data_IF_358803958803
#
_entry.id   IF_358803958803
#
_cell.length_a   1.000
_cell.length_b   1.000
_cell.length_c   1.000
_cell.angle_alpha   90.00
_cell.angle_beta   90.00
_cell.angle_gamma   90.00
#
_symmetry.space_group_name_H-M   'P 1'
#
loop_
_entity.id
_entity.type
_entity.pdbx_description
1 polymer ?
#
# COMPACT_ATOMS: atom_id res chain seq x y z
N UNK A 1 -2.07 -16.87 1.27
CA UNK A 1 -2.37 -15.24 0.91
C UNK A 1 -2.00 -14.44 2.00
N UNK A 2 -0.91 -13.91 0.90
CA UNK A 2 -0.03 -12.39 1.85
C UNK A 2 -0.35 -11.08 1.89
N UNK A 3 -0.25 -10.52 2.86
CA UNK A 3 -0.12 -8.96 3.23
C UNK A 3 1.26 -8.61 2.67
N UNK A 4 1.35 -7.54 1.76
CA UNK A 4 2.10 -6.90 1.28
C UNK A 4 2.14 -5.32 2.16
N UNK A 5 2.91 -4.57 2.53
CA UNK A 5 2.64 -2.88 2.41
C UNK A 5 3.94 -2.07 2.30
N UNK A 6 3.48 -0.99 1.54
CA UNK A 6 4.52 -0.13 0.86
C UNK A 6 4.35 1.21 1.15
N UNK A 7 4.98 1.73 2.31
CA UNK A 7 5.14 2.53 3.36
C UNK A 7 6.84 2.91 3.60
N UNK A 8 6.70 4.28 4.00
CA UNK A 8 8.14 4.99 4.81
C UNK A 8 8.53 3.74 5.92
N UNK A 9 10.21 3.93 6.15
CA UNK A 9 10.49 2.71 7.29
C UNK A 9 9.27 2.79 8.39
N UNK A 10 9.17 3.67 9.48
CA UNK A 10 8.03 3.69 10.52
C UNK A 10 7.00 2.66 10.65
N UNK A 11 6.20 3.68 8.98
CA UNK A 11 5.07 2.19 9.17
C UNK A 11 5.07 1.09 8.91
N UNK A 12 6.20 0.87 8.11
CA UNK A 12 6.12 -0.56 7.26
C UNK A 12 6.82 -1.42 8.69
N UNK A 13 7.62 -1.03 9.72
CA UNK A 13 8.33 -1.33 10.82
C UNK A 13 6.29 -1.93 11.76
N UNK A 14 6.07 -0.80 11.80
CA UNK A 14 4.87 -1.00 12.88
C UNK A 14 4.27 -2.10 12.00
N UNK A 15 3.70 -2.29 10.55
CA UNK A 15 3.15 -3.42 10.08
C UNK A 15 4.20 -4.74 10.18
N UNK A 16 5.34 -4.57 10.12
CA UNK A 16 6.30 -5.66 10.44
C UNK A 16 5.87 -6.38 11.80
N UNK A 17 5.50 -6.02 12.72
CA UNK A 17 5.59 -6.45 14.22
C UNK A 17 4.24 -6.41 14.70
N UNK A 18 3.10 -5.87 13.46
CA UNK A 18 1.90 -6.70 13.94
C UNK A 18 2.33 -8.01 12.89
N UNK A 19 2.62 -8.59 12.18
CA UNK A 19 2.43 -10.10 11.53
C UNK A 19 2.28 -9.80 9.92
N UNK A 20 2.40 -8.82 9.75
CA UNK A 20 2.17 -8.03 7.87
C UNK A 20 3.77 -9.43 7.46
N UNK A 21 3.27 -10.11 6.38
CA UNK A 21 4.28 -10.96 5.85
C UNK A 21 5.59 -10.07 4.77
N UNK A 22 5.20 -9.41 3.98
CA UNK A 22 5.95 -8.12 3.43
C UNK A 22 5.78 -6.88 3.79
N UNK A 23 6.76 -6.20 4.01
CA UNK A 23 6.54 -4.78 3.72
C UNK A 23 8.43 -4.13 3.00
N UNK A 24 7.54 -3.27 2.09
CA UNK A 24 9.06 -2.59 1.51
C UNK A 24 8.93 -1.28 1.82
N UNK A 25 10.05 -0.49 2.19
CA UNK A 25 10.49 0.48 2.80
C UNK A 25 10.37 1.55 1.14
N UNK A 26 9.23 2.60 0.74
CA UNK A 26 9.44 3.15 0.10
C UNK A 26 9.85 4.20 0.03
N UNK A 27 11.20 5.07 -0.02
CA UNK A 27 11.45 6.61 0.30
C UNK A 27 11.42 7.05 -0.87
N UNK A 28 11.69 6.46 -2.35
CA UNK A 28 11.99 7.05 -3.38
C UNK A 28 10.95 6.47 -4.12
N UNK A 29 10.80 7.36 -5.47
CA UNK A 29 9.52 7.42 -6.73
C UNK A 29 10.29 5.91 -6.64
N UNK A 30 11.16 4.71 -7.41
CA UNK A 30 11.56 3.88 -7.79
C UNK A 30 11.72 2.95 -6.69
N UNK A 31 12.24 2.71 -5.74
CA UNK A 31 11.84 2.09 -4.69
C UNK A 31 9.81 1.91 -4.46
N UNK A 32 8.84 2.97 -4.53
CA UNK A 32 7.87 2.49 -4.88
C UNK A 32 7.76 1.69 -6.12
N UNK A 33 7.86 2.04 -7.09
CA UNK A 33 7.69 1.84 -8.21
C UNK A 33 7.99 -0.14 -7.83
N UNK A 34 9.14 -0.01 -7.97
CA UNK A 34 10.30 -1.74 -7.96
C UNK A 34 9.13 -2.44 -6.92
N UNK A 35 8.43 -1.81 -5.59
CA UNK A 35 8.28 -2.86 -4.86
C UNK A 35 6.73 -2.99 -5.35
N UNK A 36 5.84 -2.35 -6.21
CA UNK A 36 4.78 -2.09 -6.43
C UNK A 36 4.77 -3.88 -7.51
N UNK A 37 5.31 -3.80 -8.52
CA UNK A 37 6.07 -4.08 -9.50
C UNK A 37 6.11 -5.82 -8.94
N UNK A 38 6.88 -5.77 -8.10
CA UNK A 38 7.65 -7.13 -7.25
C UNK A 38 5.71 -8.00 -6.62
N UNK A 39 5.18 -6.43 -5.75
CA UNK A 39 3.77 -7.38 -5.59
C UNK A 39 2.70 -7.74 -6.41
N UNK A 40 2.85 -7.07 -7.67
CA UNK A 40 2.06 -7.27 -8.79
C UNK A 40 2.26 -8.90 -9.28
N UNK A 41 3.57 -8.97 -9.41
CA UNK A 41 4.36 -10.42 -9.80
C UNK A 41 3.89 -11.88 -9.61
N UNK A 42 3.64 -11.20 -7.78
CA UNK A 42 3.69 -12.73 -6.53
C UNK A 42 2.42 -12.68 -6.68
N UNK A 43 2.02 -13.93 -7.03
CA UNK A 43 0.71 -14.74 -6.55
C UNK A 43 0.02 -14.98 -5.39
N UNK A 44 1.19 -14.96 -4.90
CA UNK A 44 0.59 -15.18 -3.10
C UNK A 44 0.14 -13.89 -2.65
N UNK A 45 0.60 -12.73 -2.64
CA UNK A 45 0.13 -11.30 -2.31
C UNK A 45 -1.36 -11.28 -2.84
N UNK A 46 -2.40 -11.62 -1.67
CA UNK A 46 -3.45 -11.10 -2.02
C UNK A 46 -4.22 -9.45 -1.59
N UNK A 47 -3.13 -9.12 -0.92
CA UNK A 47 -3.90 -7.41 -0.67
C UNK A 47 -1.62 -6.71 -0.40
N UNK A 48 -2.19 -5.86 -0.93
CA UNK A 48 -1.25 -4.50 -0.09
C UNK A 48 -1.87 -3.20 0.07
N UNK A 49 -1.17 -2.80 0.94
CA UNK A 49 -1.67 -1.83 1.77
C UNK A 49 -0.61 -0.79 1.55
N UNK A 50 -1.29 0.67 0.66
CA UNK A 50 0.04 1.11 0.33
C UNK A 50 -0.38 2.46 1.18
N UNK A 51 0.98 2.99 1.68
CA UNK A 51 0.52 4.52 2.57
C UNK A 51 0.04 5.75 1.63
N UNK A 52 -0.27 6.59 2.03
CA UNK A 52 -1.45 7.89 1.16
C UNK A 52 0.16 8.80 0.66
N UNK A 53 1.36 8.66 1.39
CA UNK A 53 1.96 9.48 0.89
C UNK A 53 2.77 8.61 -0.43
N UNK A 54 3.41 6.96 -0.47
CA UNK A 54 3.74 6.45 -1.42
C UNK A 54 2.88 6.19 -2.17
N UNK A 55 1.41 6.30 -2.01
CA UNK A 55 0.20 5.80 -3.35
C UNK A 55 0.43 7.30 -4.15
N UNK A 56 0.62 8.76 -3.34
CA UNK A 56 0.80 9.40 -4.18
C UNK A 56 2.15 10.04 -5.01
N UNK A 57 2.94 9.15 -4.97
CA UNK A 57 4.39 8.98 -6.06
C UNK A 57 3.99 8.06 -7.01
N UNK A 58 3.41 6.94 -7.04
CA UNK A 58 2.66 6.31 -8.24
C UNK A 58 1.42 6.60 -8.22
N UNK A 59 0.70 7.32 -8.72
CA UNK A 59 -0.77 7.50 -8.72
C UNK A 59 -1.05 6.27 -9.92
N UNK A 60 -0.43 7.00 -11.34
CA UNK A 60 -0.86 5.75 -12.45
C UNK A 60 -1.01 4.41 -12.15
N UNK A 61 0.06 3.98 -11.84
CA UNK A 61 0.50 2.27 -11.44
C UNK A 61 -1.07 1.66 -10.08
N UNK A 62 -0.94 2.62 -9.09
CA UNK A 62 -1.98 2.17 -8.29
C UNK A 62 -3.91 2.81 -8.78
N UNK A 63 -4.16 3.42 -9.98
CA UNK A 63 -5.23 3.37 -10.89
C UNK A 63 -5.32 2.27 -11.71
N UNK A 64 -4.03 2.19 -12.56
CA UNK A 64 -4.00 0.80 -13.32
C UNK A 64 -4.56 -0.42 -12.95
N UNK A 65 -3.69 -0.44 -11.51
CA UNK A 65 -3.76 -2.16 -10.48
C UNK A 65 -5.42 -1.93 -9.77
N UNK A 66 -6.08 -0.92 -9.44
CA UNK A 66 -7.02 -1.14 -9.58
C UNK A 66 -8.33 -1.33 -10.27
N UNK A 67 -7.94 -0.92 -11.32
CA UNK A 67 -9.02 -0.79 -13.11
C UNK A 67 -8.50 -2.54 -13.67
N UNK A 68 -7.16 -2.87 -13.12
CA UNK A 68 -7.29 -4.60 -13.93
C UNK A 68 -8.20 -5.37 -13.80
N UNK A 69 -8.92 -6.38 -14.83
CA UNK A 69 -9.68 -6.79 -14.96
C UNK A 69 -9.76 -8.42 -13.64
N UNK A 70 -8.51 -8.57 -13.36
CA UNK A 70 -8.46 -9.20 -12.26
C UNK A 70 -8.11 -8.69 -10.83
N UNK A 71 -9.37 -9.04 -10.15
CA UNK A 71 -9.49 -8.68 -8.35
C UNK A 71 -8.23 -9.22 -7.22
N UNK A 72 -7.58 -9.29 -7.77
CA UNK A 72 -6.42 -9.32 -7.20
C UNK A 72 -4.87 -9.01 -7.62
N UNK A 73 -4.04 -8.76 -6.72
CA UNK A 73 -4.46 -8.19 -5.23
C UNK A 73 -5.78 -7.02 -5.04
N UNK A 74 -5.90 -7.16 -3.75
CA UNK A 74 -6.65 -6.03 -3.33
C UNK A 74 -5.70 -5.01 -3.16
N UNK A 75 -5.66 -3.99 -3.60
CA UNK A 75 -5.23 -2.64 -2.80
C UNK A 75 -5.78 -1.68 -2.43
N UNK A 76 -5.40 -1.32 -1.19
CA UNK A 76 -6.29 -0.34 -0.27
C UNK A 76 -4.80 0.62 0.61
N UNK A 77 -5.58 2.09 0.12
CA UNK A 77 -4.70 3.47 0.77
C UNK A 77 -4.83 3.18 2.12
N UNK A 78 -3.68 3.21 2.76
CA UNK A 78 -3.77 3.96 4.05
C UNK A 78 -3.20 5.07 4.81
N UNK A 79 -4.12 5.82 5.81
CA UNK A 79 -3.53 7.08 5.69
C UNK A 79 -1.79 6.90 6.78
N UNK A 80 -1.23 7.99 6.83
CA UNK A 80 0.03 8.20 7.72
C UNK A 80 0.04 8.97 8.64
N UNK A 81 0.53 8.90 10.52
CA UNK A 81 0.03 8.84 11.16
C UNK A 81 0.77 10.63 11.23
N UNK A 82 -0.17 11.86 10.87
CA UNK A 82 -0.04 12.70 10.49
C UNK A 82 -1.20 13.64 9.37
N UNK A 83 -1.91 12.82 8.66
CA UNK A 83 -3.29 13.03 8.16
C UNK A 83 -4.16 12.67 8.77
N UNK A 84 -4.78 13.76 9.06
CA UNK A 84 -6.02 13.99 9.78
C UNK A 84 -6.67 12.73 9.57
N UNK A 85 -7.67 11.79 10.01
CA UNK A 85 -8.45 11.31 9.69
C UNK A 85 -9.29 12.38 9.63
N UNK A 86 -9.60 12.62 8.10
CA UNK A 86 -11.40 12.83 7.92
C UNK A 86 -12.11 11.63 9.05
N UNK A 87 -12.70 12.42 9.28
CA UNK A 87 -13.53 11.54 10.68
C UNK A 87 -14.87 11.17 10.00
N UNK A 88 -15.09 10.48 9.49
CA UNK A 88 -16.53 10.03 8.74
C UNK A 88 -17.58 10.39 9.83
N UNK A 89 -17.23 11.80 9.61
CA UNK A 89 -19.12 12.98 10.03
C UNK A 89 -20.21 12.45 9.23
N UNK A 90 -20.77 11.22 9.75
CA UNK A 90 -22.42 11.18 10.11
C UNK A 90 -22.69 12.19 9.64
N UNK A 91 -23.31 12.67 8.94
CA UNK A 91 -24.68 13.88 9.15
C UNK A 91 -25.51 12.94 10.45
N UNK A 92 -25.71 13.78 11.11
CA UNK A 92 -26.88 13.82 11.61
C UNK A 92 -28.02 15.04 11.69
#
# INVERSE_FOLDING_TARGET
>A
MKVAVLAFKRLSLGFLLGGVHEAFICETLDDAKQAMEICLKNSEIGVILVSKPVARMIPEMIREAKTSPRMIPVISIIPDIGDQAEVCGGTA
#
